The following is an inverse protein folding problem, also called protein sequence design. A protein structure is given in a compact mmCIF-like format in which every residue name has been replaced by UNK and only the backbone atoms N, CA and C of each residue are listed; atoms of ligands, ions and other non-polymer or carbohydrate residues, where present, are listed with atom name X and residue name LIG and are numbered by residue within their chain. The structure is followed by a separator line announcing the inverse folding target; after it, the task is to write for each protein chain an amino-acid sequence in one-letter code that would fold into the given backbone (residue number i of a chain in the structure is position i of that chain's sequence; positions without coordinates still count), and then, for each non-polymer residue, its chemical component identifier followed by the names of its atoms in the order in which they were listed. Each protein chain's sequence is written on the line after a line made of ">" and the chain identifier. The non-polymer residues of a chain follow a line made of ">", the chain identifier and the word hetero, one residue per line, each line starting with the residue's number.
data_IF_362956593809
#
_entry.id   IF_362956593809
#
_cell.length_a   1.000
_cell.length_b   1.000
_cell.length_c   1.000
_cell.angle_alpha   90.00
_cell.angle_beta   90.00
_cell.angle_gamma   90.00
#
_symmetry.space_group_name_H-M   'P 1'
#
loop_
_entity.id
_entity.type
_entity.pdbx_description
1 polymer ?
#
# COMPACT_ATOMS: atom_id res chain seq x y z
N UNK A 1 -11.00 14.36 19.54
CA UNK A 1 -9.80 14.23 20.02
C UNK A 1 -9.34 13.50 20.51
N UNK A 2 -10.26 12.70 21.61
CA UNK A 2 -9.69 11.26 21.86
C UNK A 2 -9.25 10.19 20.52
N UNK A 3 -10.04 9.73 19.92
CA UNK A 3 -9.49 9.05 18.84
C UNK A 3 -8.49 9.43 17.81
N UNK A 4 -8.41 10.77 17.78
CA UNK A 4 -7.36 11.83 16.80
C UNK A 4 -5.98 11.06 17.29
N UNK A 5 -5.98 11.42 18.80
CA UNK A 5 -4.61 10.99 19.85
C UNK A 5 -4.31 9.65 19.19
N UNK A 6 -5.62 9.10 19.64
CA UNK A 6 -5.09 7.64 19.81
C UNK A 6 -4.29 6.57 18.13
N UNK A 7 -4.76 7.33 17.15
CA UNK A 7 -4.57 6.94 15.77
C UNK A 7 -3.56 7.82 15.44
N UNK A 8 -3.39 8.69 15.82
CA UNK A 8 -1.46 9.47 15.82
C UNK A 8 -0.93 8.14 16.12
N UNK A 9 -0.77 8.27 17.63
CA UNK A 9 -0.09 7.54 18.10
C UNK A 9 0.49 6.04 17.45
N UNK A 10 -0.74 5.41 17.28
CA UNK A 10 -1.08 4.25 16.25
C UNK A 10 0.05 3.67 15.30
N UNK A 11 -0.43 5.42 14.05
CA UNK A 11 0.11 4.96 13.28
C UNK A 11 2.02 6.01 13.52
N UNK A 12 2.01 6.49 13.99
CA UNK A 12 3.33 6.76 14.55
C UNK A 12 4.52 5.30 15.00
N UNK A 13 3.75 4.64 15.65
CA UNK A 13 4.24 2.94 16.41
C UNK A 13 4.11 2.41 15.52
N UNK A 14 3.55 2.04 14.01
CA UNK A 14 3.49 1.46 12.66
C UNK A 14 4.34 1.52 12.04
N UNK A 15 4.99 3.42 11.84
CA UNK A 15 5.94 3.50 11.02
C UNK A 15 7.08 3.72 11.46
N UNK A 16 7.46 3.48 12.60
CA UNK A 16 8.38 2.99 13.51
C UNK A 16 8.34 1.80 13.57
N UNK A 17 8.20 0.82 13.33
CA UNK A 17 8.25 -0.72 13.42
C UNK A 17 7.96 -0.64 11.54
N UNK A 18 7.55 -0.56 10.76
CA UNK A 18 7.61 -0.50 9.49
C UNK A 18 9.04 -0.08 8.39
N UNK A 19 9.45 1.41 8.48
CA UNK A 19 10.66 1.68 7.89
C UNK A 19 11.85 0.80 8.03
N UNK A 20 12.29 0.46 9.41
CA UNK A 20 13.57 -0.20 9.22
C UNK A 20 13.60 -1.65 9.08
N UNK A 21 12.19 -2.26 9.43
CA UNK A 21 11.55 -3.59 8.65
C UNK A 21 11.52 -3.67 7.17
N UNK A 22 11.02 -2.81 6.12
CA UNK A 22 11.22 -2.29 5.05
C UNK A 22 12.88 -2.08 4.77
N UNK A 23 13.57 -1.57 5.45
CA UNK A 23 14.87 -1.21 4.94
C UNK A 23 16.03 -2.84 5.03
N UNK A 24 15.24 -3.39 5.98
CA UNK A 24 15.80 -4.90 6.00
C UNK A 24 16.70 -5.76 4.93
N UNK A 25 15.63 -5.37 3.80
CA UNK A 25 15.63 -5.99 2.72
C UNK A 25 16.97 -5.91 2.32
N UNK A 26 17.11 -4.75 1.75
CA UNK A 26 18.61 -4.41 1.21
C UNK A 26 19.63 -4.87 2.34
N UNK A 27 19.81 -5.59 3.29
CA UNK A 27 21.00 -6.45 4.05
C UNK A 27 20.52 -7.91 4.21
N UNK A 28 19.87 -8.19 3.35
CA UNK A 28 19.40 -10.14 3.30
C UNK A 28 20.46 -10.26 2.83
N UNK A 29 20.82 -9.95 1.37
CA UNK A 29 21.52 -10.42 0.47
C UNK A 29 22.54 -8.71 -0.16
N UNK A 30 23.83 -9.12 -0.79
CA UNK A 30 24.55 -8.62 -1.87
C UNK A 30 24.40 -8.84 -3.16
N UNK A 31 23.41 -9.94 -3.83
CA UNK A 31 22.68 -10.32 -4.85
C UNK A 31 21.67 -9.58 -5.03
N UNK A 32 21.51 -8.88 -5.79
CA UNK A 32 20.11 -8.11 -6.81
C UNK A 32 18.78 -8.91 -6.55
N UNK A 33 19.21 -10.36 -7.21
CA UNK A 33 17.92 -11.18 -7.74
C UNK A 33 17.78 -11.36 -6.34
N UNK A 34 18.25 -12.07 -5.25
CA UNK A 34 18.12 -12.61 -3.86
C UNK A 34 17.11 -11.37 -3.15
N UNK A 35 17.61 -9.73 -3.39
CA UNK A 35 16.86 -9.24 -3.08
C UNK A 35 15.31 -8.98 -3.76
N UNK A 36 15.34 -9.21 -4.63
CA UNK A 36 14.16 -8.66 -5.08
C UNK A 36 13.09 -10.09 -4.88
N UNK A 37 13.92 -10.95 -5.08
CA UNK A 37 13.35 -12.98 -4.45
C UNK A 37 12.46 -12.06 -3.19
N UNK A 38 13.62 -11.95 -2.27
CA UNK A 38 13.07 -11.74 -0.80
C UNK A 38 11.63 -10.41 -0.77
N UNK A 39 11.89 -9.74 -1.84
CA UNK A 39 10.86 -8.46 -1.87
C UNK A 39 9.48 -8.85 -2.30
N UNK A 40 9.90 -10.12 -3.47
CA UNK A 40 8.75 -10.65 -3.79
C UNK A 40 7.94 -11.67 -2.66
N UNK A 41 8.95 -12.25 -1.71
CA UNK A 41 7.93 -13.15 -0.84
C UNK A 41 7.59 -12.39 0.15
N UNK A 42 8.19 -11.08 0.46
CA UNK A 42 7.65 -10.09 1.93
C UNK A 42 6.40 -9.61 1.46
N UNK A 43 6.20 -9.30 0.05
CA UNK A 43 4.58 -8.82 -0.61
C UNK A 43 3.99 -10.30 -0.48
N UNK A 44 4.14 -10.99 -1.00
CA UNK A 44 3.45 -12.20 -0.90
C UNK A 44 2.67 -12.51 0.57
N UNK A 45 3.58 -12.52 1.57
CA UNK A 45 2.96 -12.19 2.90
C UNK A 45 2.27 -11.65 3.43
N UNK A 46 2.62 -10.33 3.07
CA UNK A 46 2.03 -9.18 3.40
C UNK A 46 0.64 -9.38 2.58
N UNK A 47 0.52 -9.17 1.75
CA UNK A 47 -1.35 -9.67 1.12
C UNK A 47 -1.95 -10.76 1.55
N UNK A 48 -1.19 -11.91 1.39
CA UNK A 48 -2.09 -12.72 2.65
C UNK A 48 -2.57 -12.51 3.82
N UNK A 49 -1.59 -11.87 4.48
CA UNK A 49 -1.52 -11.26 5.90
C UNK A 49 -2.86 -10.20 6.12
N UNK A 50 -2.85 -9.34 5.14
CA UNK A 50 -4.41 -8.52 4.44
C UNK A 50 -5.38 -9.81 3.70
N UNK A 51 -5.45 -10.25 3.14
CA UNK A 51 -6.54 -11.36 3.06
C UNK A 51 -6.82 -11.89 4.22
N UNK A 52 -6.12 -12.60 5.18
CA UNK A 52 -6.57 -13.27 6.47
C UNK A 52 -7.06 -12.58 7.28
N UNK A 53 -6.76 -11.06 7.45
CA UNK A 53 -7.57 -9.57 8.32
C UNK A 53 -8.79 -9.46 7.68
N UNK A 54 -8.68 -9.58 6.63
CA UNK A 54 -10.37 -9.21 5.60
C UNK A 54 -11.09 -10.60 6.07
N UNK A 55 -10.69 -11.56 6.07
CA UNK A 55 -11.73 -12.35 6.06
C UNK A 55 -11.63 -12.76 7.56
N UNK A 56 -11.05 -12.58 8.68
CA UNK A 56 -11.34 -12.57 10.09
C UNK A 56 -12.16 -10.95 9.91
N UNK A 57 -12.25 -10.03 9.75
CA UNK A 57 -13.09 -8.79 10.14
C UNK A 57 -13.72 -9.22 9.53
N UNK A 58 -14.47 -9.66 8.15
CA UNK A 58 -15.64 -10.00 7.33
C UNK A 58 -16.42 -10.75 8.88
N UNK A 59 -15.97 -11.91 8.79
CA UNK A 59 -16.72 -12.36 9.05
C UNK A 59 -17.15 -12.52 10.60
N UNK A 60 -16.26 -11.71 11.73
CA UNK A 60 -17.12 -11.33 12.63
C UNK A 60 -17.72 -10.10 12.88
N UNK A 61 -17.33 -8.75 11.85
CA UNK A 61 -18.16 -7.48 11.80
C UNK A 61 -19.14 -7.81 10.88
N UNK A 62 -19.38 -8.54 9.58
CA UNK A 62 -20.13 -8.54 9.19
C UNK A 62 -21.63 -9.28 9.48
N UNK A 63 -21.23 -9.83 10.53
CA UNK A 63 -22.89 -10.49 11.20
C UNK A 63 -23.76 -9.72 12.01
N UNK A 64 -23.01 -8.97 11.94
CA UNK A 64 -23.19 -7.50 13.42
C UNK A 64 -23.41 -6.00 12.52
N UNK A 65 -23.82 -6.73 10.94
CA UNK A 65 -24.38 -5.46 10.40
C UNK A 65 -25.84 -4.64 10.94
N UNK A 66 -25.28 -2.96 11.18
CA UNK A 66 -26.42 -2.15 11.42
C UNK A 66 -27.32 -1.68 10.52
N UNK A 67 -28.69 -1.93 10.97
CA UNK A 67 -29.90 -1.60 9.66
C UNK A 67 -29.48 -0.34 9.51
N UNK A 68 -29.46 0.22 7.99
CA UNK A 68 -29.64 1.46 7.90
C UNK A 68 -30.80 1.98 8.35
N UNK A 69 -30.89 3.71 8.27
CA UNK A 69 -31.99 4.68 8.50
C UNK A 69 -32.65 5.00 7.18
N UNK A 70 -34.37 4.09 7.29
CA UNK A 70 -35.15 4.67 6.22
C UNK A 70 -35.34 6.02 6.45
N UNK A 71 -35.24 6.85 5.74
CA UNK A 71 -36.16 8.42 6.02
C UNK A 71 -37.27 7.59 5.78
N UNK A 72 -38.35 7.87 6.85
CA UNK A 72 -39.72 7.72 6.45
C UNK A 72 -40.43 8.52 5.79
N UNK A 73 -41.00 7.92 4.96
CA UNK A 73 -41.72 8.70 3.55
C UNK A 73 -42.73 9.84 4.25
N UNK A 74 -42.27 11.55 4.03
CA UNK A 74 -43.40 12.37 4.92
C UNK A 74 -44.50 12.01 5.17
N UNK A 75 -45.47 11.36 6.25
CA UNK A 75 -46.80 10.97 6.81
C UNK A 75 -46.84 11.85 7.82
N UNK A 76 -47.73 12.23 7.75
CA UNK A 76 -48.89 13.59 8.49
C UNK A 76 -48.81 13.12 10.34
N UNK A 77 -48.34 14.56 10.78
CA UNK A 77 -48.38 14.30 12.18
C UNK A 77 -49.38 14.21 12.30
N UNK A 78 -49.23 12.57 13.62
CA UNK A 78 -50.48 12.92 14.94
C UNK A 78 -50.25 11.53 15.10
N UNK A 79 -49.95 11.58 16.22
CA UNK A 79 -49.80 9.98 17.44
C UNK A 79 -49.57 8.83 17.45
N UNK A 80 -49.06 8.42 16.68
CA UNK A 80 -48.68 7.11 16.10
C UNK A 80 -46.74 6.81 16.68
N UNK A 81 -46.05 8.26 16.65
CA UNK A 81 -44.49 8.33 16.67
C UNK A 81 -44.26 7.98 18.70
N UNK A 82 -44.58 7.50 19.06
CA UNK A 82 -44.13 7.58 20.29
C UNK A 82 -43.74 6.31 20.88
N UNK A 83 -44.64 4.96 20.30
CA UNK A 83 -44.48 3.71 20.40
C UNK A 83 -43.52 3.22 19.56
N UNK A 84 -43.43 3.42 18.00
CA UNK A 84 -42.49 2.81 17.32
C UNK A 84 -41.32 3.73 17.05
N UNK A 85 -40.92 4.84 17.60
CA UNK A 85 -40.20 5.76 18.09
C UNK A 85 -39.20 4.52 19.15
N UNK A 86 -39.86 4.06 20.19
CA UNK A 86 -39.35 3.63 21.03
C UNK A 86 -38.87 2.25 20.99
N UNK A 87 -39.62 1.42 20.18
CA UNK A 87 -39.14 0.33 19.67
C UNK A 87 -38.19 0.02 18.53
N UNK A 88 -38.19 1.42 17.79
CA UNK A 88 -36.84 1.47 16.68
C UNK A 88 -35.99 2.17 17.63
N UNK A 89 -36.04 2.58 19.03
CA UNK A 89 -34.95 3.17 19.50
C UNK A 89 -33.96 2.18 20.31
N UNK A 90 -34.99 0.96 20.99
CA UNK A 90 -34.30 0.10 22.01
C UNK A 90 -33.53 -1.04 20.75
N UNK A 91 -34.03 -1.16 19.31
CA UNK A 91 -33.32 -2.19 18.55
C UNK A 91 -32.23 -1.90 18.36
N UNK A 92 -31.74 -0.42 18.01
CA UNK A 92 -31.28 0.14 17.17
C UNK A 92 -29.78 0.32 18.49
N UNK A 93 -30.20 0.50 19.87
CA UNK A 93 -29.08 0.71 20.76
C UNK A 93 -28.51 -0.86 21.35
N UNK A 94 -29.38 -1.59 20.63
CA UNK A 94 -28.93 -3.46 21.15
C UNK A 94 -27.76 -3.66 19.66
N UNK A 95 -28.30 -3.18 18.69
CA UNK A 95 -27.05 -3.16 17.53
C UNK A 95 -26.09 -2.42 17.17
N UNK A 96 -26.43 -1.43 18.06
CA UNK A 96 -25.12 -0.90 18.52
C UNK A 96 -23.93 -1.30 18.87
N UNK A 97 -24.54 -2.12 20.44
CA UNK A 97 -23.95 -2.62 21.27
C UNK A 97 -23.23 -3.62 20.78
N UNK A 98 -23.82 -4.72 20.07
CA UNK A 98 -23.21 -5.83 19.13
C UNK A 98 -22.22 -5.41 18.24
N UNK A 99 -22.07 -4.44 17.59
CA UNK A 99 -21.24 -4.01 16.34
C UNK A 99 -20.22 -3.30 17.08
N UNK A 100 -20.25 -2.95 18.19
CA UNK A 100 -19.27 -2.57 19.26
C UNK A 100 -18.63 -3.66 19.55
N UNK A 101 -19.19 -4.63 20.36
CA UNK A 101 -18.81 -6.19 20.75
C UNK A 101 -17.56 -6.93 19.59
N UNK A 102 -18.63 -7.14 18.21
CA UNK A 102 -17.32 -7.46 17.34
C UNK A 102 -16.43 -6.28 16.84
N UNK A 103 -16.46 -5.80 17.04
CA UNK A 103 -15.01 -4.59 16.62
C UNK A 103 -13.99 -4.78 17.67
N UNK A 104 -14.22 -4.90 18.78
CA UNK A 104 -13.51 -5.22 20.34
C UNK A 104 -13.34 -6.67 19.62
N UNK A 105 -13.92 -7.44 19.82
CA UNK A 105 -13.18 -9.05 19.69
C UNK A 105 -12.45 -8.85 18.48
N UNK A 106 -12.69 -8.34 16.83
CA UNK A 106 -11.98 -8.04 15.55
C UNK A 106 -10.50 -8.16 16.14
N UNK A 107 -10.81 -6.65 16.52
CA UNK A 107 -9.72 -5.91 17.65
C UNK A 107 -8.50 -6.60 18.47
N UNK A 108 -9.20 -7.75 19.28
CA UNK A 108 -8.51 -8.34 19.97
C UNK A 108 -7.29 -9.44 19.13
N UNK A 109 -8.22 -10.77 18.50
CA UNK A 109 -8.11 -11.59 17.49
C UNK A 109 -6.79 -11.02 16.77
N UNK A 110 -6.64 -9.69 16.09
CA UNK A 110 -5.51 -9.11 15.23
C UNK A 110 -4.69 -8.88 15.81
N UNK A 111 -4.89 -8.08 17.26
CA UNK A 111 -3.68 -8.04 18.36
C UNK A 111 -3.34 -8.90 18.70
N UNK A 112 -3.44 -9.86 19.25
CA UNK A 112 -3.53 -11.31 19.60
C UNK A 112 -2.07 -11.54 18.14
N UNK A 113 -2.61 -11.63 16.68
CA UNK A 113 -1.47 -12.03 16.15
C UNK A 113 -0.51 -10.95 15.66
N UNK A 114 -0.60 -9.76 15.86
CA UNK A 114 0.37 -9.37 15.57
C UNK A 114 1.50 -9.60 16.87
N UNK A 115 1.22 -9.59 18.49
CA UNK A 115 2.10 -10.15 19.45
C UNK A 115 3.10 -11.10 19.02
N UNK A 116 2.20 -11.97 18.19
CA UNK A 116 2.92 -13.66 18.30
C UNK A 116 4.00 -13.52 16.82
N UNK A 117 3.74 -12.63 16.08
CA UNK A 117 4.42 -12.38 14.67
C UNK A 117 5.77 -11.62 15.58
N UNK A 118 5.39 -10.85 16.14
CA UNK A 118 6.65 -10.01 16.86
C UNK A 118 7.37 -10.57 17.58
N UNK A 119 6.52 -11.79 18.38
CA UNK A 119 7.64 -12.86 19.20
C UNK A 119 8.68 -13.89 17.93
N UNK A 120 7.84 -14.13 17.08
CA UNK A 120 8.38 -14.98 16.39
C UNK A 120 9.36 -14.41 15.73
N UNK A 121 9.32 -12.59 15.50
CA UNK A 121 10.79 -12.19 14.81
C UNK A 121 11.66 -11.46 15.50
N UNK A 122 11.48 -11.80 16.59
CA UNK A 122 12.33 -11.49 18.17
C UNK A 122 13.21 -12.34 18.22
N UNK A 123 12.71 -13.56 18.16
CA UNK A 123 13.39 -15.40 18.67
C UNK A 123 13.74 -15.72 17.68
N UNK A 124 12.85 -15.63 16.10
CA UNK A 124 13.92 -15.77 14.93
C UNK A 124 14.90 -15.36 14.24
N UNK A 125 14.68 -13.87 14.67
CA UNK A 125 15.89 -13.06 13.65
C UNK A 125 17.25 -12.93 14.40
N UNK A 126 18.45 -13.19 14.12
CA UNK A 126 19.66 -12.67 14.93
C UNK A 126 19.92 -11.66 13.86
N UNK A 127 20.78 -10.10 15.05
CA UNK A 127 21.18 -9.82 14.05
C UNK A 127 22.68 -9.96 13.58
N UNK A 128 23.20 -10.21 12.84
CA UNK A 128 24.09 -10.75 12.10
C UNK A 128 25.39 -9.08 12.12
N UNK A 129 26.30 -9.51 13.12
CA UNK A 129 27.15 -8.40 13.45
C UNK A 129 28.13 -8.43 11.80
N UNK A 130 27.93 -7.54 11.24
CA UNK A 130 29.24 -7.65 10.01
C UNK A 130 30.01 -6.73 10.81
N UNK A 131 31.21 -7.33 10.49
CA UNK A 131 32.31 -6.55 10.65
C UNK A 131 32.46 -5.16 10.38
N UNK A 132 32.80 -4.14 11.04
CA UNK A 132 33.02 -3.34 10.84
C UNK A 132 33.68 -2.30 9.76
N UNK A 133 33.69 -2.85 8.39
CA UNK A 133 33.70 -2.17 6.88
C UNK A 133 32.52 -1.47 6.49
N UNK A 134 31.44 -1.87 7.26
CA UNK A 134 30.28 -0.97 6.60
C UNK A 134 29.93 0.53 7.13
N UNK A 135 30.71 0.60 8.23
CA UNK A 135 30.57 1.51 9.52
C UNK A 135 31.30 2.95 8.88
N UNK A 136 30.42 3.94 8.36
CA UNK A 136 31.18 5.36 8.28
C UNK A 136 31.18 5.77 9.56
N UNK A 137 32.78 5.85 10.36
CA UNK A 137 33.00 6.53 11.16
C UNK A 137 32.29 8.34 11.57
N UNK A 138 31.84 8.55 10.32
CA UNK A 138 30.68 9.97 11.03
C UNK A 138 29.67 9.64 10.43
N UNK A 139 28.86 9.77 11.65
CA UNK A 139 27.37 9.98 11.97
C UNK A 139 26.43 10.85 10.41
N UNK A 140 25.62 10.31 9.35
CA UNK A 140 25.21 10.72 8.97
C UNK A 140 24.50 11.41 9.27
N UNK A 141 24.46 13.17 9.14
CA UNK A 141 23.49 14.17 9.62
C UNK A 141 22.70 14.20 8.70
N UNK A 142 21.08 13.74 9.08
CA UNK A 142 20.04 13.40 8.61
C UNK A 142 19.29 14.64 7.40
N UNK A 143 19.32 15.95 7.97
CA UNK A 143 19.12 17.13 6.86
C UNK A 143 20.10 16.64 5.71
N UNK A 144 21.28 16.76 5.95
CA UNK A 144 22.04 16.53 4.99
C UNK A 144 22.30 15.42 3.85
N UNK A 145 21.75 14.01 4.59
CA UNK A 145 21.64 12.92 3.95
C UNK A 145 20.00 13.20 3.00
N UNK A 146 18.94 14.24 3.59
CA UNK A 146 17.73 13.93 3.20
C UNK A 146 18.23 15.14 1.85
N UNK A 147 18.71 16.47 1.78
CA UNK A 147 18.95 16.80 0.76
C UNK A 147 19.44 16.54 -0.49
N UNK A 148 20.49 15.55 0.04
CA UNK A 148 21.21 14.99 -1.10
C UNK A 148 20.57 14.20 -1.59
N UNK A 149 19.74 13.00 -1.11
CA UNK A 149 18.28 12.01 -1.24
C UNK A 149 17.50 12.78 -2.31
N UNK A 150 17.12 13.74 -2.08
CA UNK A 150 15.68 14.56 -2.32
C UNK A 150 16.60 15.31 -3.27
N UNK A 151 17.86 15.83 -3.66
CA UNK A 151 18.66 16.45 -5.41
C UNK A 151 19.05 14.79 -6.05
N UNK A 152 18.49 13.54 -6.02
CA UNK A 152 18.79 12.90 -6.58
C UNK A 152 17.89 12.43 -7.98
N UNK A 153 17.83 12.88 -8.90
CA UNK A 153 16.89 12.89 -9.97
C UNK A 153 16.33 12.29 -10.37
N UNK A 154 16.70 10.75 -10.81
CA UNK A 154 16.11 9.50 -10.46
C UNK A 154 15.33 9.20 -9.56
N UNK A 155 15.22 9.06 -8.42
CA UNK A 155 14.72 9.17 -6.90
C UNK A 155 13.13 10.26 -7.54
N UNK A 156 13.58 11.45 -7.38
CA UNK A 156 12.48 12.44 -7.79
C UNK A 156 11.54 12.10 -8.83
N UNK A 157 11.86 11.68 -9.63
CA UNK A 157 11.48 11.30 -10.87
C UNK A 157 10.28 9.67 -10.58
N UNK A 158 10.86 9.07 -9.81
CA UNK A 158 10.03 7.58 -9.46
C UNK A 158 9.29 7.96 -8.11
N UNK A 159 9.56 8.44 -7.33
CA UNK A 159 8.44 9.21 -6.43
C UNK A 159 7.63 9.62 -6.78
N UNK A 160 7.89 10.95 -8.17
CA UNK A 160 6.50 11.48 -8.37
C UNK A 160 5.36 10.81 -9.14
N UNK A 161 6.13 9.82 -10.13
CA UNK A 161 5.22 9.13 -10.93
C UNK A 161 4.35 8.11 -9.64
N UNK A 162 4.75 7.34 -8.99
CA UNK A 162 4.47 6.46 -7.38
C UNK A 162 3.53 7.66 -7.29
N UNK A 163 3.96 8.84 -6.58
CA UNK A 163 2.90 9.51 -5.89
C UNK A 163 1.35 9.67 -6.60
N UNK A 164 1.28 9.68 -8.14
CA UNK A 164 0.26 10.05 -8.74
C UNK A 164 -0.35 8.49 -9.05
N UNK A 165 -0.07 7.45 -8.98
CA UNK A 165 -0.59 5.98 -9.56
C UNK A 165 -0.62 5.59 -7.80
N UNK A 166 -0.25 6.02 -6.68
CA UNK A 166 -0.14 5.77 -5.25
C UNK A 166 -1.71 6.60 -4.89
N UNK A 167 -1.74 7.77 -5.02
CA UNK A 167 -2.82 8.22 -5.11
C UNK A 167 -4.23 8.02 -5.86
N UNK A 168 -4.41 7.70 -7.23
CA UNK A 168 -5.27 7.01 -8.22
C UNK A 168 -6.02 5.36 -7.18
N UNK A 169 -4.99 4.75 -6.91
CA UNK A 169 -5.45 3.54 -5.93
C UNK A 169 -5.62 3.43 -4.44
N UNK A 170 -5.30 4.83 -3.60
CA UNK A 170 -5.74 4.91 -2.44
C UNK A 170 -7.24 5.48 -2.32
N UNK A 171 -7.63 6.39 -3.99
CA UNK A 171 -8.92 6.79 -3.81
C UNK A 171 -9.90 5.92 -4.53
N UNK A 172 -9.32 5.04 -5.32
CA UNK A 172 -10.08 3.39 -5.48
C UNK A 172 -10.11 2.67 -3.95
N UNK A 173 -9.43 2.36 -3.25
CA UNK A 173 -9.44 1.35 -2.16
C UNK A 173 -10.45 2.55 -0.71
N UNK A 174 -10.35 3.57 -0.72
CA UNK A 174 -11.12 4.27 -0.06
C UNK A 174 -12.58 4.31 -0.21
N UNK A 175 -13.16 4.58 -1.58
CA UNK A 175 -14.02 4.89 -2.12
C UNK A 175 -15.28 3.19 -2.78
N UNK A 176 -14.02 2.37 -2.29
CA UNK A 176 -14.20 0.78 -3.10
C UNK A 176 -15.76 0.09 -2.11
N UNK A 177 -15.56 0.57 -1.06
CA UNK A 177 -16.73 -0.08 -0.23
C UNK A 177 -18.00 0.98 -0.58
N UNK A 178 -17.71 1.84 -1.07
CA UNK A 178 -18.96 2.82 -0.23
C UNK A 178 -20.02 2.75 -1.96
N UNK A 179 -19.17 2.55 -3.14
CA UNK A 179 -19.25 2.01 -4.43
C UNK A 179 -20.02 1.11 -4.66
N UNK A 180 -19.29 0.04 -3.95
CA UNK A 180 -20.16 -1.54 -4.30
C UNK A 180 -21.63 -1.18 -3.63
N UNK A 181 -21.71 -0.30 -2.21
CA UNK A 181 -22.61 -0.42 -1.31
C UNK A 181 -24.00 0.23 -1.87
N UNK A 182 -23.72 1.36 -2.55
CA UNK A 182 -24.47 2.45 -3.07
C UNK A 182 -24.59 2.49 -4.36
N UNK A 183 -23.71 1.89 -5.30
CA UNK A 183 -23.68 2.28 -6.81
C UNK A 183 -24.21 1.21 -7.45
N UNK A 184 -23.66 -0.19 -6.94
CA UNK A 184 -23.74 -1.40 -7.20
C UNK A 184 -24.53 -2.22 -6.73
N UNK A 185 -25.15 -1.59 -5.56
CA UNK A 185 -26.48 -2.24 -4.70
C UNK A 185 -25.60 -3.32 -4.16
N UNK A 186 -24.59 -4.15 -3.94
CA UNK A 186 -23.96 -5.30 -3.81
C UNK A 186 -23.42 -4.98 -2.00
N UNK A 187 -24.52 -4.04 -0.99
CA UNK A 187 -24.27 -4.10 0.11
C UNK A 187 -23.43 -5.53 0.90
N UNK A 188 -23.90 -6.67 0.55
CA UNK A 188 -24.34 -7.61 1.36
C UNK A 188 -22.69 -8.73 0.74
N UNK A 189 -22.29 -8.57 -0.59
CA UNK A 189 -21.64 -9.01 -1.25
C UNK A 189 -20.32 -8.26 -1.36
N UNK A 190 -19.80 -7.14 -0.59
CA UNK A 190 -18.46 -6.56 -0.90
C UNK A 190 -17.36 -7.19 -0.35
N UNK A 191 -17.84 -7.59 0.89
CA UNK A 191 -16.57 -8.43 1.34
C UNK A 191 -16.00 -9.29 0.92
N UNK A 192 -17.20 -9.98 -0.41
CA UNK A 192 -16.83 -11.25 -0.72
C UNK A 192 -15.87 -11.10 -2.10
N UNK A 193 -16.43 -9.50 -2.54
CA UNK A 193 -15.80 -9.02 -3.76
C UNK A 193 -14.24 -8.80 -3.29
N UNK A 194 -14.27 -8.35 -2.25
CA UNK A 194 -12.72 -7.79 -1.73
C UNK A 194 -12.24 -9.05 -1.35
N UNK A 195 -12.56 -9.86 -0.95
CA UNK A 195 -11.97 -11.02 -0.93
C UNK A 195 -11.07 -11.81 -1.68
N UNK A 196 -12.12 -11.70 -3.01
CA UNK A 196 -11.82 -12.23 -4.20
C UNK A 196 -10.56 -10.87 -5.45
N UNK A 197 -10.33 -9.86 -4.66
CA UNK A 197 -9.25 -8.95 -5.56
C UNK A 197 -8.28 -9.28 -4.60
N UNK A 198 -8.48 -9.64 -3.30
CA UNK A 198 -6.85 -9.81 -2.64
C UNK A 198 -6.53 -10.89 -2.96
N UNK A 199 -7.47 -12.31 -3.22
CA UNK A 199 -6.84 -13.17 -3.25
C UNK A 199 -6.41 -13.45 -4.76
N UNK A 200 -6.73 -12.70 -5.59
CA UNK A 200 -6.55 -12.79 -6.77
C UNK A 200 -4.59 -11.75 -7.02
N UNK A 201 -4.55 -10.64 -6.17
CA UNK A 201 -3.95 -10.39 -6.42
C UNK A 201 -2.46 -11.31 -5.80
N UNK A 202 -2.55 -12.10 -4.48
CA UNK A 202 -1.75 -12.58 -3.96
C UNK A 202 -0.99 -13.33 -4.68
N UNK A 203 -2.24 -14.57 -5.56
CA UNK A 203 -1.97 -15.45 -6.88
C UNK A 203 -1.02 -14.95 -8.04
N UNK A 204 -0.83 -13.69 -8.01
CA UNK A 204 -0.64 -12.80 -9.33
C UNK A 204 0.55 -12.15 -9.10
N UNK A 205 1.01 -12.00 -7.81
CA UNK A 205 2.63 -11.87 -7.32
C UNK A 205 3.58 -12.54 -7.65
N UNK A 206 3.59 -13.88 -8.41
CA UNK A 206 4.67 -14.49 -8.36
C UNK A 206 4.79 -14.40 -10.34
N UNK A 207 3.52 -13.86 -10.69
CA UNK A 207 3.37 -13.53 -12.39
C UNK A 207 4.11 -12.78 -12.57
N UNK A 208 3.85 -11.47 -11.91
CA UNK A 208 4.11 -10.15 -11.59
C UNK A 208 6.00 -10.52 -11.60
N UNK A 209 6.68 -10.96 -10.64
CA UNK A 209 7.62 -10.91 -10.07
C UNK A 209 8.53 -11.93 -11.09
N UNK A 210 8.09 -12.85 -12.01
CA UNK A 210 8.78 -13.59 -13.03
C UNK A 210 8.80 -12.46 -14.57
N UNK A 211 7.51 -11.78 -14.30
CA UNK A 211 7.17 -11.02 -15.73
C UNK A 211 8.38 -9.35 -15.49
N UNK A 212 8.76 -9.19 -14.23
CA UNK A 212 9.72 -7.93 -13.96
C UNK A 212 10.96 -8.24 -14.27
N UNK A 213 11.31 -9.63 -13.83
CA UNK A 213 12.65 -10.35 -14.36
C UNK A 213 12.91 -10.76 -15.62
N UNK A 214 11.78 -11.14 -16.37
CA UNK A 214 12.47 -11.23 -17.88
C UNK A 214 11.96 -9.98 -19.06
N UNK A 215 11.26 -9.18 -18.54
CA UNK A 215 10.92 -8.14 -19.63
C UNK A 215 11.22 -6.40 -18.80
N UNK A 216 11.81 -6.59 -17.63
CA UNK A 216 12.39 -5.09 -16.89
C UNK A 216 11.09 -4.52 -16.14
N UNK A 217 11.87 -3.94 -15.02
CA UNK A 217 10.53 -3.55 -14.30
C UNK A 217 10.11 -2.25 -14.94
N UNK A 218 10.41 -1.05 -15.87
CA UNK A 218 10.29 -0.42 -16.27
C UNK A 218 8.64 -0.82 -17.19
N UNK A 219 8.96 -1.81 -18.08
CA UNK A 219 7.48 -2.13 -18.68
C UNK A 219 6.88 -2.84 -17.92
N UNK A 220 7.32 -3.81 -16.80
CA UNK A 220 6.22 -4.14 -15.95
C UNK A 220 5.35 -3.08 -14.74
N UNK A 221 6.09 -1.87 -14.86
CA UNK A 221 5.37 -0.87 -14.15
C UNK A 221 4.08 0.03 -15.42
N UNK A 222 5.10 -0.16 -17.07
CA UNK A 222 3.33 0.27 -17.78
C UNK A 222 2.42 -0.81 -17.98
N UNK A 223 2.97 -2.06 -18.52
CA UNK A 223 1.61 -3.32 -18.57
C UNK A 223 1.06 -3.15 -17.17
N UNK A 224 1.28 -3.26 -15.74
CA UNK A 224 1.28 -3.83 -14.67
C UNK A 224 -0.31 -2.83 -14.38
N UNK A 225 0.32 -1.09 -14.34
CA UNK A 225 -0.58 0.16 -14.06
C UNK A 225 -1.25 0.35 -15.22
N UNK A 226 -1.12 0.36 -15.96
CA UNK A 226 -2.27 0.15 -17.18
C UNK A 226 -3.29 -0.32 -17.42
N UNK A 227 -3.01 -2.15 -16.76
CA UNK A 227 -3.99 -2.83 -17.13
C UNK A 227 -5.05 -2.46 -16.17
N UNK A 228 -4.98 -1.64 -15.18
CA UNK A 228 -5.93 -1.01 -14.39
C UNK A 228 -7.21 -0.30 -14.86
N UNK A 229 -6.79 0.78 -15.89
CA UNK A 229 -7.74 1.19 -16.93
C UNK A 229 -9.03 1.20 -17.31
N UNK A 230 -9.09 -0.05 -18.41
CA UNK A 230 -10.23 -1.23 -19.07
C UNK A 230 -10.95 -1.12 -17.67
N UNK A 231 -10.02 -1.60 -17.09
CA UNK A 231 -11.32 -2.44 -15.20
C UNK A 231 -12.00 -1.19 -14.55
N UNK A 232 -11.16 -0.37 -13.90
CA UNK A 232 -12.22 0.75 -13.60
C UNK A 232 -13.17 1.68 -14.60
N UNK A 233 -12.64 1.68 -15.58
CA UNK A 233 -13.68 2.36 -16.87
C UNK A 233 -14.79 1.49 -16.60
N UNK A 234 -14.89 0.02 -17.33
CA UNK A 234 -16.02 -1.18 -17.18
C UNK A 234 -16.73 -1.29 -16.06
N UNK A 235 -16.43 -1.49 -14.76
CA UNK A 235 -17.10 -1.38 -13.54
C UNK A 235 -17.96 -0.13 -13.63
N UNK A 236 -17.96 1.03 -13.70
CA UNK A 236 -18.83 2.40 -13.91
C UNK A 236 -19.86 2.01 -15.51
N UNK A 237 -19.21 1.44 -16.26
CA UNK A 237 -20.36 1.49 -17.39
C UNK A 237 -21.61 0.36 -17.36
N UNK A 238 -20.68 -0.86 -16.58
CA UNK A 238 -21.73 -2.39 -16.75
C UNK A 238 -22.94 -1.59 -15.01
N UNK A 239 -23.96 -2.32 -15.92
CA UNK A 239 -24.66 -2.70 -15.10
C UNK A 239 -24.94 -3.79 -14.01
N UNK A 240 -25.47 -3.12 -12.62
CA UNK A 240 -25.58 -3.74 -12.02
C UNK A 240 -25.58 -5.22 -11.76
N UNK A 241 -24.79 -6.37 -12.55
CA UNK A 241 -24.53 -7.92 -12.43
C UNK A 241 -23.37 -8.06 -11.91
N UNK A 242 -23.78 -8.87 -10.35
CA UNK A 242 -22.87 -9.67 -9.64
C UNK A 242 -21.39 -10.97 -10.25
N UNK A 243 -22.10 -11.41 -11.12
CA UNK A 243 -21.05 -12.23 -12.52
C UNK A 243 -20.23 -11.44 -13.02
N UNK A 244 -20.08 -10.71 -13.15
CA UNK A 244 -19.19 -9.79 -13.95
C UNK A 244 -18.71 -8.68 -13.31
N UNK A 245 -19.20 -7.92 -12.00
CA UNK A 245 -18.20 -7.56 -11.06
C UNK A 245 -17.23 -8.22 -10.61
N UNK A 246 -17.65 -10.09 -10.20
CA UNK A 246 -16.47 -10.83 -9.93
C UNK A 246 -15.52 -10.91 -10.80
N UNK A 247 -15.95 -10.68 -12.17
CA UNK A 247 -14.99 -11.42 -13.08
C UNK A 247 -13.81 -10.26 -12.95
N UNK A 248 -14.66 -8.75 -12.94
CA UNK A 248 -13.64 -7.17 -13.35
C UNK A 248 -12.70 -7.46 -12.10
N UNK A 249 -13.60 -7.75 -10.67
CA UNK A 249 -12.86 -8.02 -9.72
C UNK A 249 -11.44 -8.69 -9.12
N UNK A 250 -11.67 -10.04 -10.14
CA UNK A 250 -10.42 -10.80 -10.60
C UNK A 250 -9.61 -9.92 -11.61
N UNK A 251 -10.09 -9.65 -12.06
CA UNK A 251 -8.79 -8.66 -12.96
C UNK A 251 -8.48 -7.86 -12.53
N UNK A 252 -9.11 -7.28 -11.72
CA UNK A 252 -8.79 -5.52 -11.18
C UNK A 252 -7.46 -6.24 -9.93
N UNK A 253 -7.63 -7.75 -9.36
CA UNK A 253 -6.41 -8.14 -8.62
C UNK A 253 -5.30 -7.87 -9.29
N UNK A 254 -4.98 -8.68 -10.71
CA UNK A 254 -3.91 -8.30 -11.12
C UNK A 254 -3.05 -7.35 -11.20
N UNK A 255 -3.96 -6.21 -11.61
CA UNK A 255 -3.06 -4.54 -11.52
C UNK A 255 -2.76 -4.37 -10.16
N UNK A 256 -3.31 -4.66 -9.09
CA UNK A 256 -3.55 -4.12 -7.86
C UNK A 256 -2.36 -5.07 -7.46
N UNK A 257 -1.68 -6.33 -7.45
CA UNK A 257 -0.45 -6.77 -7.37
C UNK A 257 0.14 -5.97 -7.62
N UNK A 258 0.75 -5.73 -9.14
CA UNK A 258 1.41 -5.09 -10.13
C UNK A 258 1.65 -3.47 -8.95
N UNK A 259 0.51 -3.15 -8.74
CA UNK A 259 0.94 -1.49 -8.02
C UNK A 259 1.73 -1.62 -6.64
N UNK A 260 1.48 -3.13 -5.46
CA UNK A 260 1.78 -3.31 -4.82
C UNK A 260 3.53 -3.46 -4.89
N UNK A 261 3.95 -4.64 -5.40
CA UNK A 261 4.77 -5.02 -5.99
C UNK A 261 5.97 -4.14 -6.46
N UNK A 262 5.74 -3.18 -7.53
CA UNK A 262 6.69 -2.50 -8.43
C UNK A 262 7.48 -1.28 -7.70
N UNK A 263 6.84 -0.62 -7.09
CA UNK A 263 7.22 0.83 -6.10
C UNK A 263 8.27 0.08 -5.24
N UNK A 264 8.17 -1.00 -4.59
CA UNK A 264 9.13 -1.74 -3.68
C UNK A 264 10.35 -2.20 -4.20
N UNK A 265 10.46 -2.83 -5.28
CA UNK A 265 10.95 -4.07 -6.16
C UNK A 265 12.00 -2.70 -7.01
N UNK A 266 11.67 -1.73 -6.91
CA UNK A 266 12.24 -0.40 -8.14
C UNK A 266 13.03 0.44 -7.30
N UNK A 267 12.87 0.89 -6.26
CA UNK A 267 13.29 1.37 -5.09
C UNK A 267 14.99 1.25 -4.50
N UNK A 268 15.38 -0.10 -4.55
CA UNK A 268 16.90 -0.42 -4.31
C UNK A 268 17.77 -0.09 -5.87
N UNK A 269 17.02 -0.12 -6.76
CA UNK A 269 17.82 0.31 -8.10
C UNK A 269 18.42 1.09 -8.08
N UNK A 270 17.05 2.39 -7.50
CA UNK A 270 17.90 3.89 -7.27
C UNK A 270 18.53 3.89 -6.23
N UNK A 271 18.33 3.29 -5.47
CA UNK A 271 19.81 3.19 -4.29
C UNK A 271 21.06 2.76 -4.85
N UNK A 272 21.27 2.04 -5.47
CA UNK A 272 22.05 1.58 -6.41
C UNK A 272 22.96 2.25 -7.02
N UNK A 273 22.07 2.89 -7.95
CA UNK A 273 22.29 4.37 -8.85
C UNK A 273 22.99 5.49 -7.67
N UNK A 274 22.36 6.02 -6.78
CA UNK A 274 22.87 6.37 -5.71
C UNK A 274 24.26 6.06 -5.08
N UNK A 275 24.33 5.32 -5.07
CA UNK A 275 25.41 4.34 -4.33
C UNK A 275 27.05 4.96 -5.11
N UNK A 276 27.11 4.68 -6.47
CA UNK A 276 27.44 4.61 -7.77
C UNK A 276 27.91 5.91 -8.18
N UNK A 277 26.58 7.27 -7.56
CA UNK A 277 27.12 8.48 -7.75
C UNK A 277 27.61 9.38 -6.27
N UNK A 278 27.64 8.81 -5.42
CA UNK A 278 28.00 8.98 -4.11
C UNK A 278 28.69 7.70 -3.45
N UNK A 279 29.90 7.07 -3.74
CA UNK A 279 30.31 6.54 -3.02
C UNK A 279 31.03 6.42 -1.70
N UNK A 280 31.22 7.81 -1.32
CA UNK A 280 31.25 8.56 0.08
C UNK A 280 30.34 8.14 1.19
N UNK A 281 29.05 8.23 0.50
CA UNK A 281 27.56 8.65 1.02
C UNK A 281 26.96 6.99 1.51
N UNK A 282 27.99 6.45 2.41
CA UNK A 282 27.13 5.16 2.60
C UNK A 282 26.39 5.41 3.84
N UNK A 283 25.53 4.44 3.63
CA UNK A 283 23.98 4.65 4.85
C UNK A 283 23.12 5.20 4.67
N UNK A 284 22.64 5.60 3.72
CA UNK A 284 21.55 6.52 3.23
C UNK A 284 20.47 5.80 2.81
N UNK A 285 20.07 4.54 2.93
CA UNK A 285 19.31 3.64 2.28
C UNK A 285 18.18 3.56 3.06
N UNK A 286 18.38 3.71 4.50
CA UNK A 286 16.88 4.09 5.20
C UNK A 286 16.37 5.46 4.68
N UNK A 287 17.22 6.70 4.64
CA UNK A 287 16.34 7.57 4.19
C UNK A 287 15.30 7.50 3.30
N UNK A 288 15.82 6.96 1.62
CA UNK A 288 14.79 6.40 0.71
C UNK A 288 13.89 5.62 1.01
N UNK A 289 14.06 4.92 1.92
CA UNK A 289 12.71 3.89 2.19
C UNK A 289 11.67 4.52 3.37
N UNK A 290 12.40 5.07 3.96
CA UNK A 290 11.51 6.48 5.21
C UNK A 290 10.50 7.89 4.19
N UNK A 291 11.30 8.28 3.29
CA UNK A 291 10.38 9.59 2.56
C UNK A 291 9.84 8.63 1.40
N UNK A 292 9.63 7.42 0.73
CA UNK A 292 9.10 6.57 0.15
C UNK A 292 7.69 6.52 0.95
N UNK A 293 7.80 5.71 2.62
CA UNK A 293 6.73 5.78 3.15
C UNK A 293 5.83 6.58 3.70
N UNK A 294 7.10 7.72 3.82
CA UNK A 294 6.04 9.17 4.08
C UNK A 294 5.35 9.73 3.11
N UNK A 295 5.50 9.51 1.98
CA UNK A 295 4.85 9.85 0.60
C UNK A 295 3.45 9.09 0.74
N UNK A 296 3.76 7.66 0.96
CA UNK A 296 2.37 6.80 0.78
C UNK A 296 1.59 6.99 1.62
N UNK A 297 1.98 7.62 2.68
CA UNK A 297 1.04 7.92 4.38
C UNK A 297 0.52 9.65 3.68
N UNK A 298 1.16 10.32 3.09
CA UNK A 298 0.25 11.50 2.49
C UNK A 298 -0.51 11.77 1.70
N UNK A 299 -0.16 10.47 0.78
CA UNK A 299 -1.59 10.23 -0.69
C UNK A 299 -2.92 9.38 0.05
N UNK A 300 -2.12 8.75 1.05
CA UNK A 300 -3.48 8.30 1.47
C UNK A 300 -4.47 9.21 2.46
N UNK A 301 -3.26 9.97 3.07
CA UNK A 301 -4.15 11.27 3.65
C UNK A 301 -5.26 12.16 3.24
N UNK A 302 -4.28 12.45 1.73
CA UNK A 302 -4.62 13.61 0.56
C UNK A 302 -6.39 12.64 -0.47
N UNK A 303 -5.67 11.19 0.07
CA UNK A 303 -7.07 10.33 -0.88
C UNK A 303 -8.00 10.36 -0.13
N UNK A 304 -8.54 10.54 1.51
CA UNK A 304 -9.10 10.70 2.16
C UNK A 304 -9.91 12.20 2.56
N UNK A 305 -9.11 12.85 2.62
CA UNK A 305 -9.44 14.35 1.82
C UNK A 305 -10.76 14.89 1.31
N UNK A 306 -9.86 14.13 -0.38
CA UNK A 306 -10.91 14.57 -1.53
C UNK A 306 -12.01 13.64 -1.35
N UNK A 307 -11.79 12.27 -1.00
CA UNK A 307 -12.87 11.76 -0.97
C UNK A 307 -14.31 12.14 0.24
N UNK A 308 -13.61 12.59 1.30
CA UNK A 308 -14.75 12.45 2.44
C UNK A 308 -15.34 14.28 2.03
N UNK A 309 -14.39 15.09 1.13
CA UNK A 309 -14.95 16.50 0.77
C UNK A 309 -15.96 16.48 -0.30
N UNK A 310 -15.65 15.85 -0.87
CA UNK A 310 -16.13 15.37 -2.99
C UNK A 310 -17.60 14.58 -2.14
N UNK A 311 -17.82 13.58 -1.36
CA UNK A 311 -18.72 13.05 -0.61
C UNK A 311 -20.08 14.31 -0.05
N UNK A 312 -19.45 14.99 0.97
CA UNK A 312 -19.98 15.93 1.62
C UNK A 312 -20.26 16.90 0.74
N UNK A 313 -20.05 17.84 0.25
CA UNK A 313 -20.23 18.43 -1.24
C UNK A 313 -21.31 17.40 -1.98
N UNK A 314 -21.66 16.36 -2.05
CA UNK A 314 -22.53 15.73 -3.04
C UNK A 314 -23.70 15.22 -1.97
N UNK A 315 -24.06 15.73 -0.72
CA UNK A 315 -24.60 15.99 0.14
C UNK A 315 -24.85 14.26 0.92
N UNK A 316 -23.77 13.66 0.75
CA UNK A 316 -23.97 12.22 1.42
C UNK A 316 -24.03 12.21 2.85
N UNK A 317 -25.44 11.58 2.90
CA UNK A 317 -25.86 10.92 4.20
C UNK A 317 -25.64 9.68 5.08
N UNK A 318 -24.82 10.51 6.09
CA UNK A 318 -23.77 8.70 6.52
C UNK A 318 -25.32 7.80 7.23
N UNK A 319 -25.39 6.46 7.30
CA UNK A 319 -26.15 5.26 7.09
C UNK A 319 -27.45 5.24 6.50
N UNK A 320 -27.87 6.93 5.62
CA UNK A 320 -28.98 6.47 4.71
C UNK A 320 -28.96 4.74 3.74
N UNK A 321 -30.29 4.65 3.62
CA UNK A 321 -30.29 3.31 2.95
C UNK A 321 -30.19 3.84 1.28
N UNK A 322 -30.76 4.70 1.15
CA UNK A 322 -30.55 5.46 -0.39
C UNK A 322 -30.10 7.08 0.29
N UNK A 323 -28.96 6.68 -1.30
CA UNK A 323 -28.25 8.17 -1.51
C UNK A 323 -28.81 9.01 -2.43
N UNK A 324 -28.60 10.43 -2.37
CA UNK A 324 -29.09 11.13 -3.50
C UNK A 324 -28.41 10.59 -5.09
N UNK A 325 -29.09 11.30 -6.39
CA UNK A 325 -28.26 11.11 -7.35
C UNK A 325 -26.57 11.31 -7.76
N UNK A 326 -26.27 12.59 -6.87
CA UNK A 326 -25.29 13.32 -6.87
C UNK A 326 -24.24 12.70 -6.54
N UNK A 327 -24.52 11.46 -5.20
CA UNK A 327 -23.69 10.87 -4.47
C UNK A 327 -23.41 9.88 -5.32
N UNK A 328 -24.04 9.29 -6.20
CA UNK A 328 -23.84 8.15 -6.98
C UNK A 328 -22.77 8.57 -8.07
N UNK A 329 -22.98 9.78 -8.48
CA UNK A 329 -22.15 10.46 -9.70
C UNK A 329 -20.96 10.60 -9.25
N UNK A 330 -20.21 11.34 -7.95
CA UNK A 330 -19.18 11.58 -7.44
C UNK A 330 -18.69 10.08 -7.15
N UNK A 331 -19.27 9.34 -6.63
CA UNK A 331 -18.85 7.84 -6.18
C UNK A 331 -18.27 7.25 -7.43
N UNK A 332 -18.59 7.13 -8.79
CA UNK A 332 -18.41 6.84 -10.13
C UNK A 332 -17.46 7.83 -10.84
N UNK A 333 -16.85 8.88 -9.99
CA UNK A 333 -16.03 10.26 -10.79
C UNK A 333 -14.82 9.28 -9.64
N UNK A 334 -15.17 9.36 -8.65
CA UNK A 334 -14.02 8.77 -7.60
C UNK A 334 -13.14 7.68 -7.71
N UNK A 335 -14.01 6.45 -8.24
CA UNK A 335 -13.92 5.37 -8.63
C UNK A 335 -13.49 4.70 -10.27
N UNK A 336 -13.14 6.09 -10.91
CA UNK A 336 -13.31 5.72 -12.22
C UNK A 336 -12.26 7.13 -12.63
N UNK A 337 -13.34 8.08 -13.45
CA UNK A 337 -12.36 9.24 -14.00
C UNK A 337 -11.26 9.39 -13.53
N UNK A 338 -10.99 9.99 -12.15
CA UNK A 338 -10.12 10.67 -11.39
C UNK A 338 -8.75 9.75 -11.11
N UNK A 339 -8.90 8.09 -10.93
CA UNK A 339 -7.93 7.33 -10.90
C UNK A 339 -7.18 7.58 -12.32
N UNK A 340 -8.18 7.43 -13.12
CA UNK A 340 -7.56 6.99 -14.59
C UNK A 340 -6.88 8.14 -14.45
N UNK A 341 -7.22 9.57 -14.95
CA UNK A 341 -6.53 10.54 -14.91
C UNK A 341 -5.17 10.33 -14.22
N UNK A 342 -5.56 10.18 -13.33
CA UNK A 342 -4.06 10.11 -12.40
C UNK A 342 -3.03 8.82 -12.57
N UNK A 343 -3.51 8.22 -12.96
CA UNK A 343 -2.81 6.89 -13.60
C UNK A 343 -1.87 7.27 -14.84
N UNK A 344 -2.84 8.08 -15.94
CA UNK A 344 -1.85 7.97 -16.67
C UNK A 344 -1.22 9.47 -17.01
N UNK A 345 -1.74 10.27 -15.64
CA UNK A 345 -0.24 11.35 -15.45
C UNK A 345 0.70 10.62 -14.81
N UNK A 346 0.85 9.33 -13.96
CA UNK A 346 1.54 8.90 -13.22
C UNK A 346 2.70 7.78 -14.08
N UNK A 347 1.81 7.22 -15.50
CA UNK A 347 2.74 6.41 -16.12
C UNK A 347 3.46 7.68 -17.37
N UNK A 348 2.98 8.98 -17.65
CA UNK A 348 3.61 9.97 -18.31
C UNK A 348 4.93 10.35 -17.32
N UNK A 349 4.58 10.85 -16.65
CA UNK A 349 6.01 10.76 -15.19
C UNK A 349 6.87 9.59 -15.21
N UNK A 350 6.23 8.61 -15.60
CA UNK A 350 7.39 7.32 -15.65
C UNK A 350 8.31 7.43 -16.73
N UNK A 351 7.59 8.06 -17.49
CA UNK A 351 8.75 8.33 -18.95
C UNK A 351 9.99 8.98 -18.81
N UNK A 352 9.63 9.95 -18.38
CA UNK A 352 10.92 10.48 -17.26
C UNK A 352 12.12 9.72 -16.52
N UNK A 353 11.76 8.90 -15.63
CA UNK A 353 12.79 7.78 -15.53
C UNK A 353 13.97 7.54 -16.15
N UNK A 354 14.82 7.21 -15.34
CA UNK A 354 16.45 7.41 -16.44
C UNK A 354 16.57 6.12 -16.42
N UNK A 355 16.12 5.21 -15.02
CA UNK A 355 16.95 3.92 -15.25
C UNK A 355 16.08 2.92 -15.82
N UNK A 356 16.74 2.46 -16.65
CA UNK A 356 15.91 1.42 -17.90
C UNK A 356 16.53 0.06 -17.39
N UNK A 357 16.58 -1.05 -18.20
CA UNK A 357 17.32 -2.15 -17.99
C UNK A 357 18.58 -2.19 -18.48
N UNK A 358 18.96 -1.67 -19.38
CA UNK A 358 20.06 -1.31 -20.09
C UNK A 358 20.96 -0.54 -18.78
N UNK A 359 20.41 0.27 -18.58
CA UNK A 359 21.14 1.51 -17.27
C UNK A 359 21.32 0.42 -15.91
N UNK A 360 20.37 -0.38 -15.60
CA UNK A 360 20.61 -1.15 -14.13
C UNK A 360 22.03 -2.46 -14.57
N UNK A 361 21.90 -2.81 -15.54
CA UNK A 361 22.69 -3.73 -15.65
C UNK A 361 24.15 -3.27 -15.83
N UNK A 362 24.39 -1.72 -16.25
CA UNK A 362 25.58 -1.44 -16.15
C UNK A 362 25.35 -0.87 -14.57
N UNK A 363 24.93 -0.25 -14.04
CA UNK A 363 25.42 0.01 -12.58
C UNK A 363 25.25 -1.55 -11.70
N UNK A 364 24.93 -1.99 -11.90
CA UNK A 364 25.47 -3.72 -11.34
C UNK A 364 26.37 -4.02 -11.47
N UNK A 365 27.02 -3.73 -13.06
CA UNK A 365 28.40 -4.46 -13.38
C UNK A 365 29.17 -3.58 -12.74
N UNK A 366 29.11 -2.23 -12.39
CA UNK A 366 30.00 -0.98 -11.75
C UNK A 366 30.22 -1.32 -10.48
N UNK A 367 28.89 -1.53 -9.85
CA UNK A 367 29.02 -1.67 -8.20
C UNK A 367 29.78 -3.12 -7.96
N UNK A 368 29.87 -3.98 -9.04
CA UNK A 368 30.39 -5.67 -8.71
C UNK A 368 31.77 -5.38 -9.00
N UNK A 369 32.48 -4.76 -10.25
CA UNK A 369 34.06 -4.30 -10.15
C UNK A 369 34.04 -3.08 -9.24
N UNK A 370 33.70 -1.87 -8.64
CA UNK A 370 34.09 -1.69 -7.13
C UNK A 370 33.69 -2.64 -5.77
N UNK A 371 33.67 -3.42 -5.67
CA UNK A 371 33.47 -4.28 -4.47
C UNK A 371 34.45 -5.49 -5.03
N UNK A 372 34.95 -5.67 -5.94
CA UNK A 372 36.06 -6.29 -6.51
C UNK A 372 37.50 -5.71 -6.22
N UNK A 373 37.56 -4.77 -6.26
CA UNK A 373 38.65 -3.63 -6.14
C UNK A 373 39.18 -3.48 -4.55
N UNK A 374 37.84 -3.28 -4.05
CA UNK A 374 38.19 -3.28 -2.68
C UNK A 374 38.20 -4.08 -1.81
N UNK A 375 37.83 -5.59 -2.55
CA UNK A 375 38.30 -7.00 -1.62
C UNK A 375 39.65 -6.59 -2.35
N UNK A 376 40.45 -6.82 -3.69
CA UNK A 376 41.53 -6.89 -3.58
C UNK A 376 42.54 -6.01 -2.72
N UNK A 377 42.63 -4.73 -2.57
CA UNK A 377 42.76 -3.66 -1.73
C UNK A 377 42.63 -4.26 -0.50
N UNK A 378 42.07 -5.05 0.15
CA UNK A 378 41.91 -5.17 1.65
C UNK A 378 42.49 -6.66 1.57
N UNK A 379 42.80 -7.35 1.02
CA UNK A 379 43.26 -8.63 1.06
C UNK A 379 45.10 -8.14 0.82
N UNK A 380 45.69 -7.14 -0.39
CA UNK A 380 46.84 -6.55 -0.37
C UNK A 380 47.43 -5.86 1.34
N UNK A 381 46.86 -4.89 2.01
CA UNK A 381 46.64 -4.58 2.86
C UNK A 381 46.74 -5.82 4.45
N UNK A 382 45.84 -6.79 4.26
CA UNK A 382 45.91 -7.87 5.21
C UNK A 382 47.42 -8.80 4.89
N UNK A 383 47.52 -9.19 3.37
CA UNK A 383 48.83 -9.69 2.95
C UNK A 383 50.09 -8.66 3.83
N UNK A 384 50.05 -7.44 3.77
CA UNK A 384 51.43 -6.41 4.19
C UNK A 384 51.31 -6.62 5.17
N UNK A 385 50.42 -5.98 6.41
CA UNK A 385 50.32 -6.64 7.38
C UNK A 385 50.98 -7.54 8.11
N UNK A 386 50.72 -8.95 7.01
CA UNK A 386 51.15 -10.00 8.04
C UNK A 386 52.64 -10.56 7.65
N UNK A 387 53.20 -9.68 7.08
CA UNK A 387 54.57 -9.80 6.38
C UNK A 387 55.43 -8.79 7.28
N UNK A 388 54.93 -8.15 8.32
CA UNK A 388 55.53 -7.18 8.82
C UNK A 388 55.76 -7.84 10.55
N UNK A 389 54.69 -8.62 10.40
CA UNK A 389 54.73 -9.29 11.74
C UNK A 389 55.72 -10.95 11.80
#
# INVERSE_FOLDING_TARGET
>A
MWYLIFYCIFQTLVTCFHVPYSALTMFISREQSERDSATAYRMTVEVLGTVLGTAIQGQIVGKAVTPCIENPPFLSENNFSAAIRNVNMTHYSGSLADTRNAYMVAAGVIGGLYILCAVILSVGVREKRESSELQSDEPVSFFRGLKLVMNHGAYIKLITGFLFTSLAFMLLEGNFALFCTYTLGFRNEFQNILLAIMLSATLTIPFWQWFLTRFGKKTAVYVGISSAVPFLIVVVVLDSNLVITYIVAVAAGISVAAAFLLPWSMLPDVIDDFRLQHPESRGHEAIFFSFYVFFTKFTSGVSLGISTLSLDFAGYQTRGCSQPSEVNVTLKLLVSAVPVGLILLGLLLFKLYPIDEEKRRENKKALQDLREESNSSSESDSTELANIV
#
